data_IF_714677132397
#
_entry.id   IF_714677132397
#
_cell.length_a   1.000
_cell.length_b   1.000
_cell.length_c   1.000
_cell.angle_alpha   90.00
_cell.angle_beta   90.00
_cell.angle_gamma   90.00
#
_symmetry.space_group_name_H-M   'P 1'
#
loop_
_entity.id
_entity.type
_entity.pdbx_description
1 polymer ?
#
# COMPACT_ATOMS: atom_id res chain seq x y z
N UNK A 1 -7.87 -7.47 9.48
CA UNK A 1 -7.52 -8.54 9.39
C UNK A 1 -6.09 -8.26 8.49
N UNK A 2 -5.74 -7.40 7.71
CA UNK A 2 -4.74 -7.03 6.99
C UNK A 2 -4.25 -5.76 7.52
N UNK A 3 -4.65 -5.03 7.75
CA UNK A 3 -4.27 -3.94 8.68
C UNK A 3 -3.85 -3.26 6.96
N UNK A 4 -2.75 -2.28 7.19
CA UNK A 4 -2.65 -1.58 6.24
C UNK A 4 -2.42 -1.85 4.34
N UNK A 5 -2.74 -3.65 4.11
CA UNK A 5 -2.55 -3.83 2.98
C UNK A 5 -4.51 -3.97 2.83
N UNK A 6 -5.49 -4.48 3.95
CA UNK A 6 -6.71 -4.69 3.94
C UNK A 6 -7.35 -3.86 2.63
N UNK A 7 -7.35 -2.97 1.93
CA UNK A 7 -8.03 -2.23 0.84
C UNK A 7 -7.61 -3.03 -0.64
N UNK A 8 -6.03 -3.20 -0.42
CA UNK A 8 -5.35 -3.26 -1.58
C UNK A 8 -5.93 -4.90 -1.73
N UNK A 9 -5.65 -5.60 -0.79
CA UNK A 9 -6.37 -7.22 -0.50
C UNK A 9 -7.93 -7.45 -1.14
N UNK A 10 -9.00 -6.59 -0.76
CA UNK A 10 -9.84 -6.36 -1.18
C UNK A 10 -10.20 -5.87 -2.50
N UNK A 11 -9.12 -5.16 -3.33
CA UNK A 11 -9.38 -4.93 -4.34
C UNK A 11 -8.53 -6.25 -5.49
N UNK A 12 -7.91 -7.47 -4.76
CA UNK A 12 -6.92 -8.35 -5.44
C UNK A 12 -8.27 -9.85 -5.42
N UNK A 13 -9.52 -9.50 -4.24
CA UNK A 13 -10.40 -10.41 -4.41
C UNK A 13 -12.21 -10.16 -4.74
N UNK A 14 -11.78 -8.84 -5.06
CA UNK A 14 -13.08 -8.05 -5.95
C UNK A 14 -12.42 -8.10 -7.48
N UNK A 15 -11.54 -8.93 -8.03
CA UNK A 15 -10.92 -8.71 -9.49
C UNK A 15 -11.23 -10.27 -9.98
N UNK A 16 -10.86 -11.23 -9.12
CA UNK A 16 -11.30 -12.82 -8.72
C UNK A 16 -12.85 -12.63 -9.33
N UNK A 17 -13.77 -11.95 -8.27
CA UNK A 17 -15.19 -12.45 -8.67
C UNK A 17 -15.89 -11.62 -9.57
N UNK A 18 -15.16 -10.06 -10.62
CA UNK A 18 -15.36 -9.46 -11.31
C UNK A 18 -15.17 -10.50 -12.70
N UNK A 19 -13.26 -10.81 -12.64
CA UNK A 19 -13.48 -11.91 -13.50
C UNK A 19 -14.09 -13.26 -13.77
N UNK A 20 -14.60 -13.89 -12.81
CA UNK A 20 -15.16 -15.05 -12.26
C UNK A 20 -17.04 -15.12 -12.62
N UNK A 21 -17.19 -13.59 -13.09
CA UNK A 21 -18.59 -12.50 -13.45
C UNK A 21 -19.62 -13.04 -12.30
N UNK A 22 -19.07 -13.68 -11.20
CA UNK A 22 -19.81 -13.63 -10.01
C UNK A 22 -20.67 -12.10 -9.42
N UNK A 23 -19.85 -10.78 -9.66
CA UNK A 23 -20.43 -9.64 -9.73
C UNK A 23 -20.04 -8.94 -11.37
N UNK A 24 -20.92 -7.37 -10.87
CA UNK A 24 -20.32 -6.68 -12.02
C UNK A 24 -19.30 -5.80 -11.74
N UNK A 25 -19.72 -5.28 -10.56
CA UNK A 25 -19.20 -3.81 -10.25
C UNK A 25 -18.56 -4.40 -8.36
N UNK A 26 -17.71 -3.79 -8.10
CA UNK A 26 -16.93 -4.19 -6.68
C UNK A 26 -16.36 -3.10 -5.84
N UNK A 27 -16.61 -2.82 -4.98
CA UNK A 27 -16.48 -0.95 -3.85
C UNK A 27 -15.09 -1.95 -3.16
N UNK A 28 -13.80 -1.13 -3.72
CA UNK A 28 -12.69 -1.76 -2.22
C UNK A 28 -12.29 -0.29 -1.59
N UNK A 29 -12.94 -0.79 0.18
CA UNK A 29 -12.82 0.63 0.51
C UNK A 29 -11.49 0.56 1.25
N UNK A 30 -10.82 1.71 1.63
CA UNK A 30 -9.42 1.66 2.25
C UNK A 30 -10.16 3.04 3.54
N UNK A 31 -10.20 2.59 4.96
CA UNK A 31 -10.32 3.71 5.86
C UNK A 31 -9.91 3.60 7.35
N UNK A 32 -9.24 4.83 7.57
CA UNK A 32 -8.86 4.93 8.94
C UNK A 32 -8.80 5.57 9.53
N UNK A 33 -9.18 5.94 10.87
CA UNK A 33 -8.44 6.99 12.42
C UNK A 33 -7.13 6.20 12.88
N UNK A 34 -6.33 6.41 12.19
CA UNK A 34 -4.86 5.66 12.56
C UNK A 34 -4.83 6.54 14.17
N UNK A 35 -4.39 5.12 14.94
CA UNK A 35 -3.76 5.76 16.33
C UNK A 35 -2.74 5.39 17.08
N UNK A 36 -2.09 6.28 17.52
CA UNK A 36 -1.02 5.96 18.61
C UNK A 36 -0.62 6.53 20.08
N UNK A 37 0.45 5.36 20.64
CA UNK A 37 0.26 5.92 21.76
C UNK A 37 1.14 7.47 21.68
N UNK A 38 0.43 7.97 22.63
CA UNK A 38 1.75 9.10 23.20
C UNK A 38 2.34 8.89 23.22
N UNK A 39 3.74 9.75 22.47
CA UNK A 39 5.11 9.56 22.70
C UNK A 39 5.83 8.01 21.57
N UNK A 40 5.05 7.83 21.18
CA UNK A 40 5.57 6.82 20.09
C UNK A 40 5.81 7.07 18.55
N UNK A 41 6.80 6.88 18.38
CA UNK A 41 7.47 6.80 16.71
C UNK A 41 5.92 7.01 16.28
N UNK A 42 5.05 6.35 16.17
CA UNK A 42 3.74 6.07 15.09
C UNK A 42 2.94 7.53 15.39
N UNK A 43 3.20 8.48 16.52
CA UNK A 43 2.35 9.61 17.01
C UNK A 43 2.77 10.60 15.82
N UNK A 44 3.82 10.42 15.07
CA UNK A 44 4.23 11.48 14.08
C UNK A 44 3.56 11.25 12.56
N UNK A 45 3.03 9.79 12.06
CA UNK A 45 2.67 10.01 11.02
C UNK A 45 1.18 9.42 11.08
N UNK A 46 0.96 9.17 12.40
CA UNK A 46 -0.69 8.43 12.18
C UNK A 46 -1.82 9.47 11.62
N UNK A 47 -2.38 9.24 10.81
CA UNK A 47 -3.37 10.26 10.12
C UNK A 47 -5.20 9.21 9.95
N UNK A 48 -5.94 10.00 10.12
CA UNK A 48 -7.42 9.49 9.15
C UNK A 48 -7.51 10.27 7.79
N UNK A 49 -7.92 9.26 7.01
CA UNK A 49 -8.43 9.28 5.95
C UNK A 49 -9.05 8.30 5.30
N UNK A 50 -9.70 8.35 4.09
CA UNK A 50 -10.57 7.30 3.51
C UNK A 50 -10.89 7.45 1.86
N UNK A 51 -10.52 5.95 1.43
CA UNK A 51 -10.15 5.99 0.01
C UNK A 51 -11.47 5.10 -0.13
N UNK A 52 -12.16 4.79 -1.58
CA UNK A 52 -13.12 3.90 -2.30
C UNK A 52 -12.31 4.37 -3.49
N UNK A 53 -12.29 2.56 -3.93
CA UNK A 53 -12.03 2.07 -5.47
C UNK A 53 -12.97 1.10 -5.78
N UNK A 54 -13.58 1.62 -7.22
CA UNK A 54 -14.71 1.32 -7.56
C UNK A 54 -14.56 0.40 -9.29
N UNK A 55 -14.07 -0.74 -8.81
CA UNK A 55 -13.81 -1.85 -9.33
C UNK A 55 -15.01 -2.55 -10.50
N UNK A 56 -14.56 -2.34 -12.14
CA UNK A 56 -15.52 -3.11 -13.30
C UNK A 56 -14.71 -3.76 -14.39
N UNK A 57 -15.53 -4.40 -15.01
CA UNK A 57 -14.74 -4.53 -16.53
C UNK A 57 -15.02 -3.95 -17.55
N UNK A 58 -15.54 -2.74 -17.26
CA UNK A 58 -15.89 -1.63 -18.71
C UNK A 58 -15.58 -0.06 -18.27
N UNK A 59 -15.48 0.66 -19.01
CA UNK A 59 -15.48 2.15 -19.00
C UNK A 59 -14.45 2.26 -17.53
N UNK A 60 -13.57 2.05 -17.42
CA UNK A 60 -12.32 2.07 -16.57
C UNK A 60 -11.40 2.80 -16.63
N UNK A 61 -10.76 3.74 -16.02
CA UNK A 61 -9.87 5.09 -16.49
C UNK A 61 -8.25 3.84 -15.74
N UNK A 62 -8.01 2.64 -15.67
CA UNK A 62 -7.09 2.21 -15.50
C UNK A 62 -7.10 0.58 -15.39
N UNK A 63 -6.81 -0.13 -15.85
CA UNK A 63 -6.54 -1.75 -15.86
C UNK A 63 -5.37 -2.38 -14.95
N UNK A 64 -6.34 -3.06 -14.12
CA UNK A 64 -5.53 -4.28 -13.17
C UNK A 64 -4.77 -5.05 -14.10
N UNK A 65 -3.49 -5.36 -14.70
CA UNK A 65 -3.02 -6.04 -15.48
C UNK A 65 -2.54 -7.50 -14.69
N UNK A 66 -1.70 -7.29 -13.33
CA UNK A 66 -1.42 -8.24 -12.63
C UNK A 66 -0.93 -8.13 -10.97
N UNK A 67 -0.98 -8.68 -10.73
CA UNK A 67 -0.78 -8.71 -9.16
C UNK A 67 0.03 -10.18 -8.79
N UNK A 68 0.79 -9.99 -7.61
CA UNK A 68 1.54 -10.84 -6.75
C UNK A 68 1.20 -10.79 -5.44
N UNK A 69 1.62 -11.77 -4.18
CA UNK A 69 1.68 -11.37 -2.63
C UNK A 69 2.85 -12.25 -2.48
N UNK A 70 3.74 -11.38 -1.41
CA UNK A 70 4.75 -11.86 -0.58
C UNK A 70 4.16 -11.88 1.06
N UNK A 71 4.27 -13.25 1.36
CA UNK A 71 3.83 -13.60 2.87
C UNK A 71 4.83 -14.30 3.47
N UNK A 72 5.11 -14.01 4.65
CA UNK A 72 6.07 -14.50 5.57
C UNK A 72 5.32 -14.00 7.33
N UNK A 73 6.22 -15.19 8.22
CA UNK A 73 5.77 -15.45 9.52
C UNK A 73 6.64 -13.85 10.16
N UNK A 74 6.01 -12.84 10.22
CA UNK A 74 7.16 -11.82 10.27
C UNK A 74 6.14 -10.67 11.64
N UNK A 75 5.88 -11.26 12.76
CA UNK A 75 4.84 -10.66 13.39
C UNK A 75 5.71 -8.91 14.14
N UNK A 76 5.87 -8.12 13.25
CA UNK A 76 6.54 -6.61 13.41
C UNK A 76 5.17 -5.51 13.71
N UNK A 77 3.75 -5.82 13.38
CA UNK A 77 3.15 -4.81 13.69
C UNK A 77 1.88 -5.37 14.26
N UNK A 78 1.27 -5.23 15.39
CA UNK A 78 0.33 -6.19 16.23
C UNK A 78 -0.80 -5.66 17.07
N UNK A 79 -1.89 -5.80 17.83
CA UNK A 79 -2.64 -4.91 18.58
C UNK A 79 -3.32 -6.53 19.18
N UNK A 80 -3.15 -6.03 20.62
CA UNK A 80 -3.55 -7.02 21.61
C UNK A 80 -5.11 -6.99 22.43
N UNK A 81 -5.88 -7.18 22.58
CA UNK A 81 -7.63 -7.73 22.74
C UNK A 81 -7.08 -6.72 24.00
N UNK A 82 -8.38 -5.60 24.09
CA UNK A 82 -8.35 -4.67 24.82
C UNK A 82 -7.16 -3.42 24.75
N UNK A 83 -6.10 -3.32 24.38
CA UNK A 83 -5.12 -2.55 24.23
C UNK A 83 -5.87 -1.52 23.05
N UNK A 84 -5.70 -0.32 23.10
CA UNK A 84 -6.39 0.70 22.31
C UNK A 84 -5.01 0.87 21.24
N UNK A 85 -3.84 1.23 21.69
CA UNK A 85 -2.57 1.31 20.54
C UNK A 85 -2.36 0.11 20.08
N UNK A 86 -1.95 0.21 18.96
CA UNK A 86 -0.67 -0.61 18.11
C UNK A 86 0.39 -1.00 18.73
N UNK A 87 1.17 -1.93 19.01
CA UNK A 87 2.07 -2.05 19.39
C UNK A 87 3.20 -2.51 17.90
N UNK A 88 4.80 -2.18 17.70
CA UNK A 88 5.57 -2.70 16.49
C UNK A 88 6.53 -2.87 17.39
N UNK A 89 7.41 -3.64 16.42
CA UNK A 89 8.78 -4.28 17.12
C UNK A 89 10.17 -3.25 16.92
N UNK A 90 9.97 -1.93 16.70
CA UNK A 90 11.21 -0.66 16.65
C UNK A 90 11.94 -0.90 15.41
N UNK A 91 12.96 -1.35 14.75
CA UNK A 91 13.89 -1.31 13.79
C UNK A 91 13.24 -2.32 12.99
N UNK A 92 12.73 -3.33 13.88
CA UNK A 92 12.49 -4.60 13.18
C UNK A 92 11.50 -4.29 12.10
N UNK A 93 10.44 -3.73 12.43
CA UNK A 93 9.34 -3.06 11.41
C UNK A 93 9.84 -2.46 10.63
N UNK A 94 10.94 -2.12 10.56
CA UNK A 94 11.25 -1.40 9.11
C UNK A 94 11.88 -2.29 8.72
N UNK A 95 13.11 -2.61 8.87
CA UNK A 95 14.60 -3.25 9.01
C UNK A 95 14.62 -4.91 9.39
N UNK A 96 14.26 -6.12 9.41
CA UNK A 96 14.26 -6.29 7.67
C UNK A 96 12.78 -6.38 7.30
N UNK A 97 11.30 -6.25 8.18
CA UNK A 97 10.08 -6.44 7.97
C UNK A 97 9.33 -5.52 6.71
N UNK A 98 9.38 -4.22 6.68
CA UNK A 98 8.85 -3.60 5.87
C UNK A 98 9.19 -4.13 4.48
N UNK A 99 10.97 -3.32 4.80
CA UNK A 99 12.26 -3.89 3.23
C UNK A 99 11.64 -5.14 2.32
N UNK A 100 11.86 -6.33 3.53
CA UNK A 100 11.54 -7.45 2.96
C UNK A 100 10.14 -7.58 1.94
N UNK A 101 9.08 -7.49 2.95
CA UNK A 101 7.80 -7.83 1.89
C UNK A 101 7.38 -6.93 0.87
N UNK A 102 7.98 -5.53 0.78
CA UNK A 102 7.78 -4.56 -0.16
C UNK A 102 8.77 -5.21 -1.79
N UNK A 103 10.10 -5.08 -1.04
CA UNK A 103 10.88 -5.45 -1.93
C UNK A 103 10.50 -7.09 -2.79
N UNK A 104 10.22 -7.72 -1.97
CA UNK A 104 9.54 -9.35 -2.46
C UNK A 104 8.55 -9.54 -3.68
N UNK A 105 7.89 -8.72 -2.84
CA UNK A 105 6.49 -8.58 -3.82
C UNK A 105 6.73 -7.84 -5.21
N UNK A 106 7.28 -6.71 -5.29
CA UNK A 106 7.54 -5.67 -6.35
C UNK A 106 8.38 -6.85 -7.39
N UNK A 107 9.70 -7.17 -6.99
CA UNK A 107 10.70 -8.04 -7.31
C UNK A 107 9.79 -9.31 -8.06
N UNK A 108 8.87 -10.27 -7.37
CA UNK A 108 8.13 -11.03 -7.92
C UNK A 108 7.13 -10.77 -9.25
N UNK A 109 6.65 -9.48 -9.13
CA UNK A 109 5.61 -9.02 -9.94
C UNK A 109 6.60 -8.32 -11.12
N UNK A 110 7.67 -7.68 -11.22
CA UNK A 110 8.36 -7.70 -11.89
C UNK A 110 9.13 -8.73 -12.94
N UNK A 111 9.24 -9.64 -12.33
CA UNK A 111 9.73 -10.96 -12.65
C UNK A 111 8.48 -11.52 -13.49
N UNK A 112 7.27 -11.85 -12.67
CA UNK A 112 6.05 -12.20 -13.22
C UNK A 112 5.56 -11.81 -14.96
N UNK A 113 5.80 -10.46 -14.88
CA UNK A 113 5.39 -9.22 -15.98
C UNK A 113 6.23 -9.00 -16.88
N UNK A 114 7.75 -9.17 -16.58
CA UNK A 114 9.01 -9.07 -17.38
C UNK A 114 9.05 -7.85 -17.81
N UNK A 115 8.57 -6.52 -16.64
CA UNK A 115 8.49 -5.32 -16.36
C UNK A 115 9.83 -4.65 -15.88
N UNK A 116 10.62 -3.80 -16.33
CA UNK A 116 11.60 -3.03 -15.69
C UNK A 116 11.38 -1.83 -15.04
N UNK A 117 12.11 -1.09 -13.90
CA UNK A 117 11.64 0.41 -13.05
C UNK A 117 11.78 0.78 -14.46
N UNK A 118 13.09 1.27 -15.24
CA UNK A 118 12.84 2.52 -16.25
C UNK A 118 11.55 1.93 -17.23
N UNK A 119 10.74 1.44 -17.42
CA UNK A 119 9.65 1.55 -18.14
C UNK A 119 8.34 1.80 -17.19
N UNK A 120 8.12 2.18 -16.11
CA UNK A 120 7.08 2.23 -15.60
C UNK A 120 6.94 3.84 -15.63
N UNK A 121 5.99 4.97 -15.28
CA UNK A 121 6.12 6.04 -15.40
C UNK A 121 5.70 6.47 -14.00
N UNK A 122 4.87 5.41 -12.82
CA UNK A 122 5.14 5.97 -11.41
C UNK A 122 5.13 4.90 -10.73
N UNK A 123 5.68 4.60 -9.33
CA UNK A 123 5.75 3.99 -8.16
C UNK A 123 4.71 4.20 -7.14
N UNK A 124 3.80 3.40 -6.87
CA UNK A 124 3.19 3.34 -5.43
C UNK A 124 3.56 2.69 -4.60
N UNK A 125 3.84 2.69 -2.79
CA UNK A 125 4.35 2.04 -1.98
C UNK A 125 3.55 2.52 -0.77
N UNK A 126 3.05 1.77 -0.22
CA UNK A 126 2.81 1.61 1.38
C UNK A 126 3.62 2.80 2.25
N UNK A 127 3.30 4.23 2.87
CA UNK A 127 3.71 5.01 3.19
C UNK A 127 3.75 4.97 4.98
N UNK A 128 4.17 3.85 5.47
CA UNK A 128 4.61 4.19 7.18
C UNK A 128 4.69 5.38 7.47
N UNK A 129 5.56 6.26 6.70
CA UNK A 129 6.04 7.27 7.19
C UNK A 129 7.21 7.88 5.86
N UNK A 130 7.16 9.42 5.82
CA UNK A 130 8.04 9.40 4.17
C UNK A 130 9.41 9.17 3.65
N UNK A 131 10.09 8.46 4.68
CA UNK A 131 11.86 7.66 4.89
C UNK A 131 11.30 5.91 3.61
N UNK A 132 10.62 5.96 3.92
CA UNK A 132 10.32 4.09 3.75
C UNK A 132 10.40 3.90 2.46
N UNK A 133 8.97 4.75 1.71
CA UNK A 133 8.60 4.78 -0.04
C UNK A 133 10.06 5.12 -0.50
N UNK A 134 10.65 6.27 -0.29
CA UNK A 134 11.80 6.41 -0.67
C UNK A 134 13.54 5.73 -0.70
N UNK A 135 13.30 5.38 0.22
CA UNK A 135 13.89 4.21 0.28
C UNK A 135 13.99 2.72 -0.37
N UNK A 136 12.56 2.27 -0.51
CA UNK A 136 12.51 1.01 -1.28
C UNK A 136 12.32 1.62 -2.56
N UNK A 137 11.90 2.52 -3.47
CA UNK A 137 12.22 2.93 -4.43
C UNK A 137 13.48 3.20 -4.94
N UNK A 138 14.27 3.68 -4.17
CA UNK A 138 16.10 3.77 -4.25
C UNK A 138 16.34 2.06 -4.65
N UNK A 139 16.49 1.08 -3.53
CA UNK A 139 16.63 -0.06 -3.87
C UNK A 139 16.14 -1.25 -5.39
N UNK A 140 15.06 -0.17 -5.80
CA UNK A 140 14.41 -1.27 -6.49
C UNK A 140 14.69 -0.63 -7.94
N UNK A 141 15.26 0.26 -8.34
CA UNK A 141 15.61 1.40 -9.11
C UNK A 141 14.89 1.93 -9.92
N UNK A 142 13.99 2.92 -9.01
CA UNK A 142 12.83 3.80 -9.59
C UNK A 142 13.81 5.24 -8.86
N UNK A 143 13.01 6.24 -9.85
CA UNK A 143 13.82 7.79 -10.05
C UNK A 143 12.75 8.38 -8.51
N UNK A 144 13.06 9.63 -8.40
CA UNK A 144 12.34 10.53 -7.55
C UNK A 144 11.12 11.10 -7.92
N UNK A 145 11.19 10.97 -9.46
CA UNK A 145 10.34 11.66 -9.93
C UNK A 145 8.91 10.43 -10.47
N UNK A 146 9.36 8.92 -10.87
CA UNK A 146 8.06 8.06 -10.70
C UNK A 146 7.85 7.65 -9.19
N UNK A 147 8.39 8.55 -8.19
CA UNK A 147 7.83 8.24 -7.05
C UNK A 147 7.15 9.33 -6.42
N UNK A 148 7.42 10.49 -6.65
CA UNK A 148 7.24 11.80 -5.85
C UNK A 148 5.81 12.15 -6.12
N UNK A 149 5.01 11.62 -7.25
CA UNK A 149 3.50 12.09 -6.88
C UNK A 149 2.03 10.94 -5.96
N UNK A 150 3.20 9.90 -5.98
CA UNK A 150 2.47 9.30 -5.34
C UNK A 150 2.89 9.04 -3.51
N UNK A 151 3.86 10.47 -2.85
CA UNK A 151 4.20 10.64 -1.93
C UNK A 151 2.78 11.72 -0.64
N UNK A 152 1.73 11.18 -0.90
CA UNK A 152 0.48 11.65 0.08
C UNK A 152 1.20 11.79 1.88
N UNK A 153 1.89 10.83 2.03
CA UNK A 153 1.79 10.88 3.94
C UNK A 153 2.95 12.12 3.88
N UNK A 154 3.60 13.28 2.94
CA UNK A 154 4.93 14.72 3.56
C UNK A 154 3.26 15.19 4.01
N UNK A 155 1.71 15.23 3.32
CA UNK A 155 0.99 15.62 2.85
C UNK A 155 0.32 15.78 4.39
N UNK A 156 -0.14 14.22 4.60
CA UNK A 156 -1.26 13.75 5.27
C UNK A 156 -1.31 12.84 6.11
N UNK A 157 0.27 12.02 6.18
CA UNK A 157 0.57 11.34 7.18
C UNK A 157 0.33 9.94 6.27
N UNK A 158 -0.04 8.79 7.92
CA UNK A 158 -0.23 7.50 7.55
C UNK A 158 -1.49 7.26 7.73
N UNK A 159 -2.64 6.83 6.71
CA UNK A 159 -4.31 6.07 7.33
C UNK A 159 -3.98 5.26 7.15
N UNK A 160 -2.73 4.23 7.40
CA UNK A 160 -2.50 2.98 7.19
C UNK A 160 -3.52 2.08 6.33
N UNK A 161 -4.44 1.76 5.84
CA UNK A 161 -5.22 0.83 5.22
C UNK A 161 -5.83 1.84 3.66
N UNK A 162 -5.80 2.80 3.99
CA UNK A 162 -6.22 3.91 2.65
C UNK A 162 -4.62 4.15 2.32
N UNK A 163 -3.75 4.19 3.01
CA UNK A 163 -2.07 4.98 2.72
C UNK A 163 -1.96 4.50 1.06
N UNK A 164 -1.82 3.46 0.28
CA UNK A 164 -1.28 3.04 -0.79
C UNK A 164 -2.21 3.47 -1.89
N UNK A 165 -3.41 2.81 -1.55
CA UNK A 165 -4.74 3.66 -2.47
C UNK A 165 -4.91 4.94 -2.33
N UNK A 166 -4.35 6.05 -1.60
CA UNK A 166 -4.57 7.34 -2.02
C UNK A 166 -3.42 8.11 -3.05
N UNK A 167 -2.23 7.57 -2.34
CA UNK A 167 -1.12 7.67 -3.88
C UNK A 167 -1.45 7.01 -4.91
N UNK A 168 -2.28 5.83 -5.02
CA UNK A 168 -2.70 5.44 -6.15
C UNK A 168 -3.35 6.47 -7.29
N UNK A 169 -4.55 6.88 -6.12
CA UNK A 169 -5.33 8.02 -6.48
C UNK A 169 -4.81 9.61 -6.73
N UNK A 170 -3.97 9.61 -6.10
CA UNK A 170 -3.18 11.28 -6.58
C UNK A 170 -2.52 10.82 -8.30
N UNK A 171 -1.64 9.60 -8.58
CA UNK A 171 -1.04 9.01 -9.64
C UNK A 171 -2.06 9.31 -10.64
N UNK A 172 -3.37 8.52 -10.27
CA UNK A 172 -4.09 8.62 -11.60
C UNK A 172 -4.88 9.77 -11.77
N UNK A 173 -4.77 10.95 -11.14
CA UNK A 173 -5.15 12.17 -10.89
C UNK A 173 -4.24 13.41 -12.27
N UNK A 174 -2.98 12.42 -12.32
CA UNK A 174 -1.89 13.32 -12.92
C UNK A 174 -1.61 12.45 -14.58
N UNK A 175 -2.17 11.27 -14.67
CA UNK A 175 -1.45 10.20 -15.99
C UNK A 175 -2.48 10.00 -16.90
#
# INVERSE_FOLDING_TARGET
EFACKAATAGMEALAGLIESKHIALGLAIGADTAQSKPHDSLEYTSAAAGVAVLMGGKNCIAALDSYTSYSSDTPDFWRRDGIVYPSHAGRFTGEPAYFAHVMGAAQLLMKKTNIMPETVDYCVFHMPNGKFPRDVARRLAFTSEQLAPSLIVDHIGNPYSASSLMGLAAVLDIA
#
